data_IF_664832473726
#
_entry.id   IF_664832473726
#
_cell.length_a   1.000
_cell.length_b   1.000
_cell.length_c   1.000
_cell.angle_alpha   90.00
_cell.angle_beta   90.00
_cell.angle_gamma   90.00
#
_symmetry.space_group_name_H-M   'P 1'
#
loop_
_entity.id
_entity.type
_entity.pdbx_description
1 polymer ?
#
# COMPACT_ATOMS: atom_id res chain seq x y z
N UNK A 1 -1.33 -9.00 17.24
CA UNK A 1 -2.55 -8.36 17.02
C UNK A 1 -3.02 -9.46 15.80
N UNK A 2 -3.94 -9.84 15.80
CA UNK A 2 -4.62 -10.26 14.12
C UNK A 2 -4.75 -9.12 13.31
N UNK A 3 -4.40 -8.70 12.27
CA UNK A 3 -4.33 -7.79 11.76
C UNK A 3 -6.11 -8.38 10.86
N UNK A 4 -6.93 -7.16 10.64
CA UNK A 4 -8.13 -7.16 10.30
C UNK A 4 -8.00 -7.29 8.49
N UNK A 5 -7.64 -8.70 8.28
CA UNK A 5 -7.26 -8.54 6.56
C UNK A 5 -8.77 -8.72 6.21
N UNK A 6 -9.15 -8.39 5.18
CA UNK A 6 -10.41 -8.90 4.86
C UNK A 6 -10.55 -10.02 3.70
N UNK A 7 -11.64 -11.09 3.94
CA UNK A 7 -11.90 -11.91 2.93
C UNK A 7 -11.27 -11.84 1.99
N UNK A 8 -11.39 -10.66 1.14
CA UNK A 8 -11.40 -10.44 -0.48
C UNK A 8 -9.62 -10.23 -0.98
N UNK A 9 -8.85 -9.96 0.16
CA UNK A 9 -7.61 -9.60 0.41
C UNK A 9 -6.40 -11.17 0.55
N UNK A 10 -5.52 -11.03 -0.32
CA UNK A 10 -4.58 -12.12 -0.29
C UNK A 10 -3.31 -11.07 0.33
N UNK A 11 -2.83 -11.74 1.90
CA UNK A 11 -1.67 -11.16 1.85
C UNK A 11 -0.38 -12.19 1.58
N UNK A 12 0.46 -11.33 0.51
CA UNK A 12 1.48 -11.87 -0.46
C UNK A 12 2.82 -11.97 0.77
N UNK A 13 4.02 -13.07 0.31
CA UNK A 13 5.38 -12.93 1.31
C UNK A 13 6.20 -12.08 0.43
N UNK A 14 6.82 -11.04 1.53
CA UNK A 14 7.31 -9.80 1.37
C UNK A 14 8.99 -10.37 0.48
N UNK A 15 9.13 -11.04 -0.54
CA UNK A 15 10.53 -11.70 -1.27
C UNK A 15 10.34 -11.24 -2.74
N UNK A 16 11.60 -11.08 -3.28
CA UNK A 16 11.36 -10.52 -4.88
C UNK A 16 10.83 -11.39 -5.72
N UNK A 17 11.07 -12.73 -5.18
CA UNK A 17 10.82 -13.82 -6.43
C UNK A 17 9.39 -14.32 -6.15
N UNK A 18 8.34 -13.79 -5.08
CA UNK A 18 7.16 -14.26 -4.47
C UNK A 18 6.59 -12.76 -5.37
N UNK A 19 6.59 -11.69 -5.47
CA UNK A 19 6.26 -10.62 -6.18
C UNK A 19 6.42 -9.81 -7.21
N UNK A 20 7.35 -10.83 -8.19
CA UNK A 20 7.72 -10.72 -9.75
C UNK A 20 6.75 -11.20 -10.37
N UNK A 21 5.73 -12.29 -9.67
CA UNK A 21 4.69 -12.73 -9.97
C UNK A 21 3.10 -11.85 -10.08
N UNK A 22 3.22 -10.46 -9.59
CA UNK A 22 2.20 -9.89 -8.95
C UNK A 22 2.88 -8.21 -9.92
N UNK A 23 3.55 -8.27 -10.57
CA UNK A 23 3.95 -7.43 -11.86
C UNK A 23 3.11 -6.69 -12.48
N UNK A 24 2.41 -5.72 -12.54
CA UNK A 24 1.29 -5.14 -13.57
C UNK A 24 -0.35 -5.29 -12.23
N UNK A 25 -0.31 -5.60 -11.33
CA UNK A 25 -1.07 -5.73 -10.78
C UNK A 25 -1.04 -4.53 -9.60
N UNK A 26 -2.44 -4.31 -9.02
CA UNK A 26 -2.62 -3.31 -7.86
C UNK A 26 -2.33 -4.00 -7.17
N UNK A 27 -1.48 -3.58 -5.91
CA UNK A 27 -0.63 -3.70 -4.87
C UNK A 27 -1.17 -2.82 -3.44
N UNK A 28 -1.80 -3.13 -2.06
CA UNK A 28 -1.86 -2.31 -0.95
C UNK A 28 -0.62 -3.03 -0.27
N UNK A 29 0.13 -2.19 0.59
CA UNK A 29 1.32 -2.55 1.72
C UNK A 29 0.95 -1.34 2.74
N UNK A 30 1.51 -1.50 3.89
CA UNK A 30 2.37 -0.51 4.90
C UNK A 30 4.07 -0.32 4.18
N UNK A 31 3.74 1.08 4.60
CA UNK A 31 5.17 1.42 4.01
C UNK A 31 5.45 1.76 4.93
N UNK A 32 6.78 1.99 6.33
CA UNK A 32 7.39 2.61 6.85
C UNK A 32 8.58 3.37 6.49
N UNK A 33 8.83 4.84 6.50
CA UNK A 33 9.21 5.62 6.39
C UNK A 33 10.25 5.80 7.67
N UNK A 34 11.34 5.32 8.03
CA UNK A 34 12.41 5.21 9.02
C UNK A 34 13.18 6.70 8.63
N UNK A 35 12.54 8.16 8.61
CA UNK A 35 13.31 9.27 8.77
C UNK A 35 13.61 9.33 10.17
N UNK A 36 14.97 9.39 10.13
CA UNK A 36 15.57 9.69 11.50
C UNK A 36 15.32 11.09 12.36
N UNK A 37 14.58 11.74 11.50
CA UNK A 37 13.82 13.03 11.94
C UNK A 37 12.51 12.92 12.44
N UNK A 38 12.54 12.62 13.99
CA UNK A 38 11.09 12.83 14.65
C UNK A 38 9.57 12.79 14.41
N UNK A 39 9.79 12.06 13.20
CA UNK A 39 8.11 11.62 13.04
C UNK A 39 8.03 10.40 12.21
N UNK A 40 8.00 9.52 12.70
CA UNK A 40 8.35 8.01 12.37
C UNK A 40 6.63 8.14 11.39
N UNK A 41 6.69 7.96 10.60
CA UNK A 41 5.21 7.83 9.62
C UNK A 41 4.96 6.78 8.93
N UNK A 42 4.15 5.81 9.20
CA UNK A 42 3.07 4.13 9.03
C UNK A 42 2.59 4.79 7.95
N UNK A 43 2.35 4.54 7.17
CA UNK A 43 1.80 4.74 5.80
C UNK A 43 1.04 3.38 5.12
N UNK A 44 -0.67 3.19 4.99
CA UNK A 44 -1.20 2.07 4.29
C UNK A 44 -1.23 2.93 2.49
N UNK A 45 -0.33 2.54 1.66
CA UNK A 45 -0.08 2.82 0.38
C UNK A 45 -0.63 1.78 -0.79
N UNK A 46 -1.21 2.59 -1.41
CA UNK A 46 -1.68 1.77 -3.01
C UNK A 46 -0.87 1.91 -3.93
N UNK A 47 -1.02 0.86 -5.10
CA UNK A 47 -0.46 1.25 -6.47
C UNK A 47 -0.05 0.26 -7.25
N UNK A 48 0.02 0.50 -8.73
CA UNK A 48 0.38 -0.81 -9.56
C UNK A 48 1.68 -1.09 -9.09
N UNK A 49 1.82 -2.37 -9.27
CA UNK A 49 3.81 -3.10 -9.14
C UNK A 49 4.41 -2.93 -10.19
N UNK A 50 4.95 -2.41 -10.97
CA UNK A 50 6.09 -2.10 -12.15
C UNK A 50 6.89 -2.90 -12.81
N UNK A 51 7.55 -3.10 -11.16
CA UNK A 51 9.18 -3.71 -11.07
C UNK A 51 9.31 -4.13 -9.76
N UNK A 52 10.20 -5.22 -9.77
CA UNK A 52 11.21 -5.90 -8.77
C UNK A 52 12.42 -5.81 -8.73
N UNK A 53 13.27 -5.42 -8.47
CA UNK A 53 14.61 -5.71 -8.71
C UNK A 53 15.57 -5.46 -7.16
N UNK A 54 16.40 -5.99 -6.91
CA UNK A 54 17.35 -5.82 -5.89
C UNK A 54 17.04 -5.51 -4.67
N UNK A 55 15.81 -6.17 -3.97
CA UNK A 55 15.36 -5.81 -3.13
C UNK A 55 14.17 -4.49 -2.33
N UNK A 56 13.69 -4.22 -3.74
CA UNK A 56 12.86 -2.96 -4.18
C UNK A 56 11.74 -3.37 -4.99
N UNK A 57 10.53 -2.25 -4.75
CA UNK A 57 9.84 -2.28 -5.55
C UNK A 57 9.64 -1.17 -6.27
N UNK A 58 9.14 -1.11 -7.30
CA UNK A 58 8.77 0.14 -8.24
C UNK A 58 7.12 0.31 -8.70
N UNK A 59 6.79 0.86 -7.79
CA UNK A 59 5.12 1.26 -7.94
C UNK A 59 4.85 2.65 -8.72
N UNK A 60 3.86 2.68 -9.57
CA UNK A 60 3.12 3.87 -10.02
C UNK A 60 1.45 4.20 -9.41
N UNK A 61 0.94 5.47 -9.93
CA UNK A 61 0.05 5.40 -9.31
C UNK A 61 -0.26 5.43 -7.99
N UNK A 62 0.78 5.91 -7.19
CA UNK A 62 0.85 5.79 -5.71
C UNK A 62 -0.32 6.56 -4.88
N UNK A 63 -1.07 6.01 -4.14
CA UNK A 63 -2.03 6.68 -2.97
C UNK A 63 -2.23 5.94 -1.68
N UNK A 64 -1.66 7.10 -0.61
CA UNK A 64 -2.03 6.61 0.41
C UNK A 64 -3.15 6.60 1.11
N UNK A 65 -3.70 5.98 2.03
CA UNK A 65 -4.72 6.02 2.91
C UNK A 65 -5.01 7.05 3.60
N UNK A 66 -5.50 8.28 4.12
CA UNK A 66 -5.64 8.72 5.43
C UNK A 66 -7.18 8.33 5.94
N UNK A 67 -7.03 8.58 7.04
CA UNK A 67 -8.68 8.65 8.33
C UNK A 67 -9.35 9.16 8.31
N UNK A 68 -8.72 10.66 7.92
CA UNK A 68 -10.10 11.86 7.90
C UNK A 68 -9.77 12.64 6.54
N UNK A 69 -9.18 12.10 5.68
CA UNK A 69 -9.44 12.75 4.11
C UNK A 69 -8.01 13.68 4.01
N UNK A 70 -7.68 14.18 4.96
CA UNK A 70 -7.18 15.46 5.34
C UNK A 70 -5.25 15.35 6.18
N UNK A 71 -5.41 14.27 6.78
CA UNK A 71 -4.21 13.68 7.51
C UNK A 71 -4.03 12.80 6.53
N UNK A 72 -2.60 12.48 6.01
CA UNK A 72 -1.99 11.14 5.56
C UNK A 72 -1.04 10.22 6.78
N UNK A 73 -0.93 10.79 7.97
CA UNK A 73 -0.19 10.27 8.88
C UNK A 73 -1.01 9.13 9.82
N UNK A 74 -2.08 9.19 9.66
CA UNK A 74 -2.67 8.19 10.58
C UNK A 74 -3.32 7.02 10.13
N UNK A 75 -3.38 6.47 9.10
CA UNK A 75 -3.80 5.51 8.63
C UNK A 75 -2.67 3.84 8.91
N UNK A 76 -2.72 3.49 9.98
CA UNK A 76 -1.74 2.50 10.18
C UNK A 76 -2.01 1.17 9.54
N UNK A 77 -3.58 0.77 9.35
CA UNK A 77 -3.71 -0.76 9.08
C UNK A 77 -4.77 -0.69 8.04
N UNK A 78 -4.84 -1.86 7.82
CA UNK A 78 -6.11 -2.16 6.28
C UNK A 78 -7.24 -2.21 7.00
N UNK A 79 -8.24 -1.63 6.36
CA UNK A 79 -9.47 -1.33 6.96
C UNK A 79 -9.69 -0.32 8.65
N UNK A 80 -8.76 0.59 8.68
CA UNK A 80 -9.09 2.30 9.60
C UNK A 80 -10.21 3.22 8.75
N UNK A 81 -11.03 2.36 7.59
CA UNK A 81 -12.10 3.50 6.73
C UNK A 81 -10.90 4.86 6.60
N UNK A 82 -11.40 5.24 5.47
CA UNK A 82 -10.42 6.56 5.17
C UNK A 82 -11.36 6.48 3.90
N UNK A 83 -10.00 7.80 3.55
CA UNK A 83 -10.48 7.47 1.48
C UNK A 83 -8.83 8.03 1.20
N UNK A 84 -8.64 7.47 -0.22
CA UNK A 84 -7.15 7.44 -0.67
C UNK A 84 -7.31 9.10 -1.25
N UNK A 85 -5.48 9.67 -0.88
CA UNK A 85 -5.10 10.30 -1.03
C UNK A 85 -3.93 10.32 -2.17
N UNK A 86 -3.90 10.55 -3.73
CA UNK A 86 -3.60 10.65 -4.64
C UNK A 86 -2.08 11.46 -4.20
N UNK A 87 -1.22 10.71 -3.79
CA UNK A 87 0.10 10.92 -3.64
C UNK A 87 1.20 10.98 -5.21
N UNK A 88 0.79 12.14 -6.09
CA UNK A 88 1.04 12.58 -7.77
C UNK A 88 2.39 11.91 -7.95
N UNK A 89 2.44 12.10 -9.19
CA UNK A 89 3.42 11.50 -9.90
C UNK A 89 4.64 11.77 -9.19
N UNK A 90 5.24 12.43 -8.57
CA UNK A 90 6.75 13.11 -7.54
C UNK A 90 6.81 11.79 -6.80
N UNK A 91 5.82 10.49 -6.36
CA UNK A 91 6.19 9.57 -5.79
C UNK A 91 7.71 9.00 -6.65
N UNK A 92 7.25 9.03 -7.78
CA UNK A 92 8.40 8.35 -8.81
C UNK A 92 8.77 9.05 -9.88
N UNK A 93 9.55 10.15 -9.62
CA UNK A 93 9.96 11.01 -11.20
C UNK A 93 11.34 11.25 -11.12
N UNK A 94 12.03 11.04 -12.15
CA UNK A 94 13.28 10.89 -12.21
C UNK A 94 14.52 10.58 -11.57
N UNK A 95 14.65 9.38 -10.68
CA UNK A 95 15.88 9.46 -10.14
C UNK A 95 15.39 8.74 -8.63
N UNK A 96 14.80 8.20 -8.21
CA UNK A 96 14.43 7.44 -7.43
C UNK A 96 13.02 8.10 -6.14
N UNK A 97 12.29 7.20 -5.32
CA UNK A 97 12.87 6.21 -4.45
C UNK A 97 12.46 5.09 -5.09
N UNK A 98 13.00 3.96 -5.15
CA UNK A 98 12.90 2.60 -5.33
C UNK A 98 12.16 2.11 -3.70
N UNK A 99 11.50 1.27 -3.51
CA UNK A 99 11.38 1.04 -2.39
C UNK A 99 11.46 0.01 -1.76
N UNK A 100 12.78 -0.08 -0.65
CA UNK A 100 12.93 -1.25 -0.15
C UNK A 100 12.04 -1.56 0.77
N UNK A 101 12.26 -3.13 0.74
CA UNK A 101 11.41 -4.61 0.81
C UNK A 101 11.34 -4.42 2.58
N UNK A 102 12.73 -4.21 3.15
CA UNK A 102 12.85 -4.09 4.56
C UNK A 102 11.79 -2.89 4.99
N UNK A 103 11.29 -2.01 4.47
CA UNK A 103 10.21 -1.27 4.26
C UNK A 103 9.17 -1.25 4.68
N UNK A 104 8.94 -2.37 3.69
CA UNK A 104 7.27 -3.17 4.20
C UNK A 104 7.15 -3.98 4.76
N UNK A 105 6.03 -3.46 6.05
CA UNK A 105 5.27 -4.23 7.11
C UNK A 105 4.40 -5.44 6.66
N UNK A 106 3.51 -5.18 5.88
CA UNK A 106 2.88 -6.06 5.11
C UNK A 106 2.47 -5.56 3.49
N UNK A 107 2.23 -6.93 2.37
CA UNK A 107 1.24 -6.32 1.25
C UNK A 107 0.78 -7.08 0.89
N UNK A 108 -0.79 -6.95 0.24
CA UNK A 108 -1.78 -7.53 -0.34
C UNK A 108 -1.86 -6.90 -1.31
N UNK A 109 -2.33 -8.19 -2.65
CA UNK A 109 -3.32 -8.37 -3.60
C UNK A 109 -4.39 -8.50 -3.41
N UNK A 110 -5.58 -8.13 -4.24
CA UNK A 110 -6.90 -8.71 -4.80
C UNK A 110 -6.83 -10.33 -4.96
N UNK A 111 -7.75 -10.97 -4.25
CA UNK A 111 -7.73 -12.45 -4.32
C UNK A 111 -8.14 -12.74 -5.95
N UNK A 112 -8.76 -11.38 -6.60
CA UNK A 112 -9.87 -11.46 -7.68
C UNK A 112 -9.43 -10.50 -8.73
N UNK A 113 -9.33 -10.70 -9.60
CA UNK A 113 -8.91 -9.38 -10.70
C UNK A 113 -9.58 -8.15 -10.43
N UNK A 114 -9.33 -7.11 -9.78
CA UNK A 114 -9.47 -5.75 -9.74
C UNK A 114 -8.63 -5.14 -10.29
N UNK A 115 -9.54 -3.91 -9.87
CA UNK A 115 -8.71 -2.49 -10.73
C UNK A 115 -8.06 -1.99 -9.70
N UNK A 116 -6.90 -1.09 -9.34
CA UNK A 116 -6.49 -0.13 -8.19
C UNK A 116 -7.75 0.48 -7.42
N UNK A 117 -8.49 1.00 -8.85
CA UNK A 117 -9.76 1.53 -7.71
C UNK A 117 -10.69 0.75 -7.21
N UNK A 118 -10.65 -0.11 -7.75
CA UNK A 118 -11.62 -1.52 -6.96
C UNK A 118 -11.04 -1.91 -5.71
N UNK A 119 -9.50 -1.90 -5.38
CA UNK A 119 -9.20 -2.69 -4.21
C UNK A 119 -8.89 -0.66 -3.30
N UNK A 120 -8.72 -0.04 -3.85
CA UNK A 120 -9.01 1.64 -3.31
C UNK A 120 -10.39 1.40 -2.47
N UNK A 121 -11.02 1.39 -3.16
CA UNK A 121 -12.76 1.24 -2.62
C UNK A 121 -13.60 0.32 -1.58
N UNK A 122 -12.60 -0.91 -1.75
CA UNK A 122 -12.72 -2.00 -0.86
C UNK A 122 -12.77 -1.68 0.36
N UNK A 123 -11.08 -0.69 0.32
CA UNK A 123 -10.33 -0.99 1.59
C UNK A 123 -11.04 0.23 2.55
N UNK A 124 -11.86 1.39 2.05
CA UNK A 124 -12.72 2.80 2.48
C UNK A 124 -14.37 2.01 3.09
N UNK A 125 -14.55 1.01 2.46
CA UNK A 125 -15.83 0.15 3.00
C UNK A 125 -15.75 -0.54 4.06
N UNK A 126 -14.26 -0.90 4.80
CA UNK A 126 -14.29 -1.65 5.40
C UNK A 126 -14.23 -1.73 6.65
N UNK A 127 -14.16 -0.33 6.98
CA UNK A 127 -14.88 0.22 8.33
C UNK A 127 -16.23 0.25 8.36
N UNK A 128 -16.54 0.70 7.48
CA UNK A 128 -18.44 0.58 7.36
C UNK A 128 -18.98 -0.25 6.99
N UNK A 129 -18.73 -1.50 7.31
CA UNK A 129 -18.97 -2.96 7.42
C UNK A 129 -19.35 -3.52 8.75
N UNK A 130 -18.55 -3.10 9.97
CA UNK A 130 -18.96 -3.36 11.12
C UNK A 130 -19.73 -2.73 11.87
N UNK A 131 -20.93 -2.37 11.15
CA UNK A 131 -22.09 -1.09 12.31
C UNK A 131 -23.62 -2.00 11.88
#
# INVERSE_FOLDING_TARGET
MTRNTPSSFLEIEIKTDVLRKYVGMPIIFQYIQDFKEENDCDYVTSGILTGVEDNEIYVEKVSVLSSDGLDVSDAIALGDGGQWVEWGEDFTKDGEPNLPLENIQFMYVSKERATLKQMQELCEKLDKSEG
#
